data_IF_533924762517
#
_entry.id   IF_533924762517
#
_cell.length_a   1.000
_cell.length_b   1.000
_cell.length_c   1.000
_cell.angle_alpha   90.00
_cell.angle_beta   90.00
_cell.angle_gamma   90.00
#
_symmetry.space_group_name_H-M   'P 1'
#
loop_
_entity.id
_entity.type
_entity.pdbx_description
1 polymer ?
#
# COMPACT_ATOMS: atom_id res chain seq x y z
N UNK A 1 -7.59 7.94 -7.12
CA UNK A 1 -7.68 7.08 -8.45
C UNK A 1 -8.37 6.21 -7.10
N UNK A 2 -8.18 5.93 -6.19
CA UNK A 2 -9.06 4.37 -5.54
C UNK A 2 -10.36 5.07 -5.70
N UNK A 3 -10.91 6.13 -5.06
CA UNK A 3 -11.75 6.59 -4.54
C UNK A 3 -13.06 6.36 -6.14
N UNK A 4 -12.43 6.65 -6.98
CA UNK A 4 -12.76 6.52 -8.61
C UNK A 4 -12.25 5.01 -9.07
N UNK A 5 -11.94 4.26 -8.61
CA UNK A 5 -11.80 2.56 -9.13
C UNK A 5 -10.75 2.73 -10.15
N UNK A 6 -9.62 3.53 -10.43
CA UNK A 6 -8.65 3.76 -11.49
C UNK A 6 -7.43 3.30 -11.01
N UNK A 7 -7.21 2.24 -10.46
CA UNK A 7 -6.10 1.56 -9.22
C UNK A 7 -5.83 -0.09 -9.61
N UNK A 8 -5.32 -0.58 -10.35
CA UNK A 8 -4.98 -1.88 -10.93
C UNK A 8 -4.17 -2.19 -9.96
N UNK A 9 -2.51 -1.64 -9.82
CA UNK A 9 -1.35 -2.20 -8.92
C UNK A 9 -0.85 -1.04 -8.01
N UNK A 10 -0.87 -1.71 -6.73
CA UNK A 10 -0.31 -0.94 -5.43
C UNK A 10 1.18 -1.64 -5.33
N UNK A 11 2.33 -0.68 -5.93
CA UNK A 11 3.52 -1.32 -5.36
C UNK A 11 3.83 -0.30 -4.14
N UNK A 12 4.25 -0.70 -3.05
CA UNK A 12 4.83 0.06 -1.70
C UNK A 12 5.91 -0.69 -1.12
N UNK A 13 7.02 0.34 -0.45
CA UNK A 13 7.82 0.03 0.41
C UNK A 13 7.26 0.13 1.60
N UNK A 14 7.13 -0.85 2.65
CA UNK A 14 7.13 -1.15 4.15
C UNK A 14 8.54 -0.72 4.50
N UNK A 15 8.29 0.70 5.71
CA UNK A 15 9.83 1.01 6.58
C UNK A 15 9.92 0.47 7.94
N UNK A 16 10.12 -0.61 8.70
CA UNK A 16 10.05 -0.55 10.20
C UNK A 16 10.30 0.51 11.07
N UNK A 17 9.85 1.46 10.63
CA UNK A 17 9.48 2.61 12.02
C UNK A 17 8.12 3.52 12.49
N UNK A 18 7.79 3.86 13.33
CA UNK A 18 6.20 4.47 14.00
C UNK A 18 6.85 5.80 13.60
N UNK A 19 5.83 6.26 13.27
CA UNK A 19 6.28 7.94 12.46
C UNK A 19 5.82 8.81 14.25
N UNK A 20 4.56 8.59 14.22
CA UNK A 20 3.96 9.10 15.88
C UNK A 20 2.86 10.21 14.93
N UNK A 21 3.40 10.99 13.57
CA UNK A 21 2.62 11.70 13.20
C UNK A 21 3.55 12.08 11.68
N UNK A 22 2.26 12.44 10.29
CA UNK A 22 2.79 12.65 9.36
C UNK A 22 1.68 12.81 8.25
N UNK A 23 2.40 12.82 6.77
CA UNK A 23 0.83 12.72 5.84
C UNK A 23 0.58 11.34 5.68
N UNK A 24 -0.49 11.26 5.65
CA UNK A 24 -1.39 9.88 5.72
C UNK A 24 -1.12 9.59 3.82
N UNK A 25 -1.02 8.10 3.82
CA UNK A 25 -0.90 7.23 2.43
C UNK A 25 -2.47 7.99 1.95
N UNK A 26 -2.73 7.35 2.43
CA UNK A 26 -4.28 7.46 2.25
C UNK A 26 -5.28 8.30 3.40
N UNK A 27 -5.49 9.54 2.90
CA UNK A 27 -6.48 10.35 3.83
C UNK A 27 -7.82 10.03 3.80
N UNK A 28 -8.57 10.34 5.49
CA UNK A 28 -9.73 9.86 5.73
C UNK A 28 -10.59 9.89 4.66
N UNK A 29 -11.64 9.24 4.56
CA UNK A 29 -12.25 9.15 3.51
C UNK A 29 -11.84 8.35 2.03
N UNK A 30 -10.63 7.94 1.78
CA UNK A 30 -10.40 7.27 0.85
C UNK A 30 -11.41 6.17 1.08
N UNK A 31 -11.90 6.02 -0.21
CA UNK A 31 -12.66 4.49 -0.63
C UNK A 31 -12.08 3.53 -0.05
N UNK A 32 -13.10 2.18 -0.18
CA UNK A 32 -12.19 1.06 0.25
C UNK A 32 -11.67 0.38 -1.27
N UNK A 33 -10.65 -0.14 -1.20
CA UNK A 33 -10.42 -0.96 -2.64
C UNK A 33 -10.06 -2.62 -1.97
N UNK A 34 -10.99 -3.35 -3.05
CA UNK A 34 -9.94 -4.74 -2.69
C UNK A 34 -9.17 -4.92 -3.11
N UNK A 35 -8.10 -5.55 -2.57
CA UNK A 35 -6.71 -5.83 -2.90
C UNK A 35 -6.43 -7.26 -2.73
N UNK A 36 -5.29 -8.33 -3.55
CA UNK A 36 -4.93 -9.44 -2.94
C UNK A 36 -2.93 -9.14 -3.28
N UNK A 37 -2.29 -9.82 -2.08
CA UNK A 37 -1.29 -9.76 -2.24
C UNK A 37 -0.49 -10.70 -3.14
N UNK A 38 0.40 -9.90 -4.13
CA UNK A 38 0.62 -10.54 -5.49
C UNK A 38 2.04 -10.59 -5.03
N UNK A 39 2.55 -10.16 -4.17
CA UNK A 39 4.40 -10.48 -3.72
C UNK A 39 4.50 -9.43 -2.52
N UNK A 40 5.38 -10.18 -1.63
CA UNK A 40 5.72 -9.82 -0.36
C UNK A 40 7.73 -10.44 -0.68
N UNK A 41 8.45 -9.15 -0.85
CA UNK A 41 10.08 -8.93 -0.32
C UNK A 41 10.62 -8.55 0.16
N UNK A 42 11.74 -9.49 1.22
CA UNK A 42 12.44 -8.12 2.39
C UNK A 42 13.40 -7.56 1.49
N UNK A 43 13.55 -6.61 1.67
CA UNK A 43 14.74 -5.44 1.03
C UNK A 43 15.68 -5.20 2.42
N UNK A 44 16.30 -4.00 2.29
CA UNK A 44 17.72 -4.00 2.73
C UNK A 44 17.08 -3.15 4.41
N UNK A 45 18.14 -3.86 5.40
CA UNK A 45 17.54 -2.68 6.84
C UNK A 45 16.08 -3.13 7.25
N UNK A 46 15.23 -4.36 7.05
CA UNK A 46 14.03 -4.90 7.10
C UNK A 46 12.89 -4.25 6.48
N UNK A 47 12.78 -3.41 5.64
CA UNK A 47 11.75 -2.77 4.78
C UNK A 47 11.24 -3.72 4.05
N UNK A 48 9.67 -3.98 3.66
CA UNK A 48 9.50 -4.85 2.73
C UNK A 48 8.85 -4.19 1.39
N UNK A 49 8.92 -4.74 0.26
CA UNK A 49 8.47 -4.68 -0.85
C UNK A 49 6.91 -5.54 -1.15
N UNK A 50 6.30 -4.66 -1.36
CA UNK A 50 5.04 -5.12 -1.15
C UNK A 50 4.36 -4.65 -2.79
N UNK A 51 3.53 -5.54 -3.88
CA UNK A 51 3.27 -5.29 -4.62
C UNK A 51 1.40 -6.42 -4.57
N UNK A 52 0.36 -5.25 -4.74
CA UNK A 52 -1.05 -5.68 -4.35
C UNK A 52 -2.12 -5.61 -5.51
N UNK A 53 -2.28 -6.48 -5.47
CA UNK A 53 -2.95 -6.43 -7.68
C UNK A 53 -4.96 -6.26 -6.83
N UNK A 54 -5.48 -5.45 -7.93
CA UNK A 54 -6.75 -5.64 -7.69
C UNK A 54 -7.45 -6.91 -7.46
N UNK A 55 -8.46 -6.75 -6.63
CA UNK A 55 -9.63 -8.17 -6.89
C UNK A 55 -10.46 -7.66 -7.41
N UNK A 56 -10.61 -8.32 -8.34
CA UNK A 56 -11.55 -8.80 -9.72
C UNK A 56 -13.34 -9.07 -8.77
#
# INVERSE_FOLDING_TARGET
MIAIGKIDVIEMAVIPVILGDGIPLFPQGTGELKLWLAKCEIKAKGALHLVYERMD
#
